data_IF_233737618373
#
_entry.id   IF_233737618373
#
_cell.length_a   1.000
_cell.length_b   1.000
_cell.length_c   1.000
_cell.angle_alpha   90.00
_cell.angle_beta   90.00
_cell.angle_gamma   90.00
#
_symmetry.space_group_name_H-M   'P 1'
#
loop_
_entity.id
_entity.type
_entity.pdbx_description
1 polymer ?
#
# COMPACT_ATOMS: atom_id res chain seq x y z
N UNK A 1 -9.62 17.41 13.94
CA UNK A 1 -8.13 16.96 13.56
C UNK A 1 -7.75 18.02 12.63
N UNK A 2 -6.01 18.64 13.03
CA UNK A 2 -5.48 19.67 12.82
C UNK A 2 -5.00 19.19 11.33
N UNK A 3 -5.02 19.65 10.19
CA UNK A 3 -4.75 20.24 9.07
C UNK A 3 -3.45 19.09 8.84
N UNK A 4 -2.76 19.38 9.85
CA UNK A 4 -1.07 18.56 9.66
C UNK A 4 -1.32 17.29 10.07
N UNK A 5 -2.46 16.91 11.08
CA UNK A 5 -2.68 15.14 11.41
C UNK A 5 -3.44 14.80 10.07
N UNK A 6 -4.33 15.25 9.16
CA UNK A 6 -4.72 14.61 8.13
C UNK A 6 -3.81 14.63 7.01
N UNK A 7 -2.82 15.45 6.49
CA UNK A 7 -1.84 15.56 5.61
C UNK A 7 -0.89 14.82 6.14
N UNK A 8 -0.73 14.47 7.29
CA UNK A 8 0.40 13.08 7.67
C UNK A 8 -0.16 11.88 7.45
N UNK A 9 -1.64 11.44 7.60
CA UNK A 9 -2.26 10.18 7.37
C UNK A 9 -2.57 10.04 5.83
N UNK A 10 -2.66 11.00 5.25
CA UNK A 10 -2.87 10.85 3.61
C UNK A 10 -1.44 10.79 3.17
N UNK A 11 -0.41 11.30 3.36
CA UNK A 11 1.02 11.09 2.96
C UNK A 11 1.47 9.61 3.33
N UNK A 12 1.57 9.40 4.61
CA UNK A 12 0.91 8.01 4.99
C UNK A 12 0.67 6.79 4.65
N UNK A 13 -0.48 6.84 3.50
CA UNK A 13 -1.38 6.18 3.02
C UNK A 13 -0.74 6.07 1.53
N UNK A 14 -0.18 7.25 1.02
CA UNK A 14 0.51 6.92 -0.34
C UNK A 14 1.75 5.94 0.03
N UNK A 15 2.61 6.43 0.86
CA UNK A 15 3.82 6.02 0.86
C UNK A 15 4.01 4.59 1.03
N UNK A 16 2.50 4.00 2.04
CA UNK A 16 2.23 2.52 2.01
C UNK A 16 1.65 1.80 1.25
N UNK A 17 0.57 2.20 0.13
CA UNK A 17 0.73 1.91 -1.17
C UNK A 17 2.09 1.83 -1.71
N UNK A 18 2.44 2.52 -2.43
CA UNK A 18 3.66 2.70 -3.20
C UNK A 18 4.74 2.07 -2.64
N UNK A 19 5.33 1.45 -1.26
CA UNK A 19 6.10 0.71 -0.87
C UNK A 19 5.50 -1.13 -1.16
N UNK A 20 4.12 -0.72 -1.02
CA UNK A 20 3.55 -2.51 -1.21
C UNK A 20 3.67 -2.80 -2.32
N UNK A 21 3.27 -1.94 -3.30
CA UNK A 21 3.54 -1.82 -4.66
C UNK A 21 4.42 -2.19 -5.31
N UNK A 22 5.82 -1.84 -4.77
CA UNK A 22 7.18 -1.88 -4.82
C UNK A 22 7.30 -3.43 -4.54
N UNK A 23 7.48 -3.94 -3.44
CA UNK A 23 7.38 -5.01 -3.02
C UNK A 23 6.82 -6.07 -4.13
N UNK A 24 5.40 -6.09 -4.51
CA UNK A 24 5.03 -6.82 -5.36
C UNK A 24 5.50 -6.82 -6.59
N UNK A 25 6.15 -6.19 -7.20
CA UNK A 25 6.99 -5.65 -8.36
C UNK A 25 8.18 -6.47 -8.20
N UNK A 26 8.81 -5.98 -6.97
CA UNK A 26 10.08 -6.58 -6.53
C UNK A 26 9.73 -8.50 -6.86
N UNK A 27 8.73 -8.77 -5.90
CA UNK A 27 8.46 -10.29 -6.26
C UNK A 27 8.46 -10.90 -7.61
N UNK A 28 8.43 -10.35 -8.40
CA UNK A 28 7.90 -10.62 -10.06
C UNK A 28 9.22 -10.57 -10.81
N UNK A 29 9.93 -9.41 -10.58
CA UNK A 29 10.93 -9.16 -11.51
C UNK A 29 12.23 -10.02 -10.29
N UNK A 30 12.34 -10.38 -9.75
CA UNK A 30 13.77 -10.78 -8.68
C UNK A 30 13.30 -12.20 -8.87
N UNK A 31 11.91 -12.87 -9.21
CA UNK A 31 11.84 -14.12 -8.97
C UNK A 31 12.35 -14.98 -10.70
N UNK A 32 12.02 -13.71 -11.60
CA UNK A 32 12.83 -14.40 -13.09
C UNK A 32 14.39 -14.03 -12.76
N UNK A 33 14.92 -13.34 -12.47
CA UNK A 33 16.46 -13.24 -12.35
C UNK A 33 16.97 -14.41 -11.32
N UNK A 34 16.58 -14.67 -10.35
CA UNK A 34 16.90 -15.39 -9.39
C UNK A 34 17.03 -16.95 -9.38
N UNK A 35 15.80 -17.15 -10.77
CA UNK A 35 15.44 -18.89 -11.07
C UNK A 35 16.43 -19.64 -11.75
N UNK A 36 17.76 -18.87 -12.15
CA UNK A 36 18.94 -19.54 -12.79
C UNK A 36 19.99 -19.63 -11.83
N UNK A 37 19.96 -19.61 -10.42
CA UNK A 37 20.89 -19.72 -9.84
C UNK A 37 20.65 -20.92 -8.67
N UNK A 38 19.87 -20.83 -8.06
CA UNK A 38 19.35 -21.45 -7.10
C UNK A 38 17.85 -22.69 -6.71
N UNK A 39 18.22 -23.43 -5.91
CA UNK A 39 16.99 -24.90 -5.17
C UNK A 39 15.72 -24.21 -5.68
N UNK A 40 14.73 -24.43 -6.10
CA UNK A 40 13.05 -24.20 -6.33
C UNK A 40 12.85 -23.55 -5.31
N UNK A 41 12.83 -24.04 -4.28
CA UNK A 41 11.97 -24.23 -3.22
C UNK A 41 12.47 -23.06 -2.22
N UNK A 42 13.62 -22.35 -2.73
CA UNK A 42 13.96 -21.17 -1.63
C UNK A 42 13.27 -20.08 -2.74
N UNK A 43 13.40 -19.97 -3.92
CA UNK A 43 13.31 -18.50 -4.57
C UNK A 43 11.64 -18.67 -4.09
N UNK A 44 10.82 -19.88 -4.96
CA UNK A 44 9.48 -19.88 -4.46
C UNK A 44 9.02 -18.99 -3.14
N UNK A 45 9.57 -19.40 -1.77
CA UNK A 45 9.32 -18.71 -0.64
C UNK A 45 9.93 -17.82 -0.29
N UNK A 46 10.83 -17.00 -0.99
CA UNK A 46 11.38 -15.68 -1.27
C UNK A 46 10.36 -14.64 -1.99
N UNK A 47 9.88 -15.36 -2.87
CA UNK A 47 8.96 -14.11 -4.10
C UNK A 47 7.23 -14.33 -3.63
N UNK A 48 6.67 -15.58 -2.62
CA UNK A 48 5.91 -15.49 -1.60
C UNK A 48 5.76 -14.36 -0.54
N UNK A 49 6.94 -14.55 0.08
CA UNK A 49 7.25 -13.63 1.18
C UNK A 49 7.26 -12.39 0.65
N UNK A 50 7.37 -12.02 -0.16
CA UNK A 50 8.12 -10.39 -0.51
C UNK A 50 6.35 -10.21 -1.34
N UNK A 51 5.47 -11.01 -1.95
CA UNK A 51 4.45 -11.14 -2.77
C UNK A 51 3.28 -10.95 -1.22
N UNK A 52 3.28 -11.53 -0.16
CA UNK A 52 2.74 -11.63 0.88
C UNK A 52 2.82 -10.09 1.66
N UNK A 53 3.81 -9.58 2.01
CA UNK A 53 4.42 -8.62 2.25
C UNK A 53 3.85 -7.11 1.85
N UNK A 54 4.41 -7.26 0.57
CA UNK A 54 3.96 -6.17 -0.39
C UNK A 54 2.20 -5.66 -0.21
N UNK A 55 1.52 -6.97 -0.43
CA UNK A 55 0.12 -7.17 -0.32
C UNK A 55 -0.31 -6.90 1.00
N UNK A 56 0.00 -7.51 2.15
CA UNK A 56 -0.58 -6.62 3.36
C UNK A 56 -0.25 -4.85 3.54
N UNK A 57 1.08 -4.64 3.42
CA UNK A 57 1.26 -3.03 3.46
C UNK A 57 0.59 -2.11 2.43
N UNK A 58 0.61 -2.79 1.14
CA UNK A 58 -0.75 -1.90 0.32
C UNK A 58 -1.82 -2.42 0.45
N UNK A 59 -2.72 -3.04 1.13
CA UNK A 59 -3.84 -3.14 2.21
C UNK A 59 -3.92 -2.28 3.18
N UNK A 60 -2.69 -1.90 3.75
CA UNK A 60 -3.01 -1.24 4.84
C UNK A 60 -3.14 -0.01 4.42
N UNK A 61 -2.36 0.78 3.31
CA UNK A 61 -2.09 1.33 2.98
C UNK A 61 -3.92 2.22 2.21
N UNK A 62 -4.72 1.15 1.70
CA UNK A 62 -6.02 1.12 1.28
C UNK A 62 -6.76 1.34 2.22
N UNK A 63 -7.00 0.21 3.40
CA UNK A 63 -7.93 0.95 4.49
C UNK A 63 -7.66 2.67 4.94
N UNK A 64 -6.31 3.10 5.25
CA UNK A 64 -5.87 4.37 5.37
C UNK A 64 -6.88 5.17 4.94
N UNK A 65 -6.80 5.03 2.92
CA UNK A 65 -7.65 5.55 2.09
C UNK A 65 -9.08 5.78 2.18
N UNK A 66 -9.21 4.32 2.23
CA UNK A 66 -10.72 4.19 2.84
C UNK A 66 -11.36 4.61 3.97
N UNK A 67 -10.88 4.82 5.07
CA UNK A 67 -11.33 5.61 6.11
C UNK A 67 -11.17 6.97 5.63
N UNK A 68 -10.40 7.49 5.30
CA UNK A 68 -10.41 9.17 5.10
C UNK A 68 -11.67 9.78 3.78
N UNK A 69 -11.89 8.53 2.59
CA UNK A 69 -12.78 8.83 1.74
C UNK A 69 -14.64 8.97 2.56
N UNK A 70 -14.71 8.11 3.54
CA UNK A 70 -15.69 8.15 4.30
C UNK A 70 -15.64 9.36 5.41
N UNK A 71 -14.85 9.86 5.35
CA UNK A 71 -14.53 10.95 6.50
C UNK A 71 -15.16 12.21 5.71
N UNK A 72 -14.57 12.01 4.32
CA UNK A 72 -15.41 13.36 3.52
C UNK A 72 -16.13 13.25 2.95
N UNK A 73 -16.95 11.85 2.67
CA UNK A 73 -18.44 11.63 2.42
C UNK A 73 -19.31 11.78 3.55
N UNK A 74 -19.10 11.84 4.93
CA UNK A 74 -19.69 11.73 5.79
C UNK A 74 -19.64 13.68 6.40
N UNK A 75 -18.50 14.17 5.83
CA UNK A 75 -18.60 15.92 6.09
C UNK A 75 -20.30 16.14 5.45
N UNK A 76 -21.03 16.52 6.00
CA UNK A 76 -21.89 17.41 5.67
C UNK A 76 -21.64 18.39 4.69
N UNK A 77 -22.01 18.26 3.64
CA UNK A 77 -21.65 19.95 2.85
C UNK A 77 -22.29 21.13 3.06
N UNK A 78 -21.58 21.81 3.72
CA UNK A 78 -21.42 23.18 3.88
C UNK A 78 -21.97 23.80 2.71
N UNK A 79 -23.67 23.50 2.09
CA UNK A 79 -24.04 24.91 1.59
C UNK A 79 -23.32 26.38 1.73
N UNK A 80 -22.39 26.52 0.96
CA UNK A 80 -22.17 27.68 0.51
C UNK A 80 -23.50 28.62 -0.03
N UNK A 81 -24.53 29.07 0.85
CA UNK A 81 -24.81 30.06 1.03
C UNK A 81 -24.52 31.38 1.16
N UNK A 82 -24.56 31.79 0.47
CA UNK A 82 -23.95 33.41 -0.05
C UNK A 82 -22.79 33.97 -0.95
#
# INVERSE_FOLDING_TARGET
MTRHHFDRLVTTSIISIAIGFLLIFCSTSWGSGIGEFDSDLKINSYITNFLVAGGIIASFGLLIAAYLLIQFSTAPEKEEDE
#
